data_IF_546663654940
#
_entry.id   IF_546663654940
#
_cell.length_a   1.000
_cell.length_b   1.000
_cell.length_c   1.000
_cell.angle_alpha   90.00
_cell.angle_beta   90.00
_cell.angle_gamma   90.00
#
_symmetry.space_group_name_H-M   'P 1'
#
loop_
_entity.id
_entity.type
_entity.pdbx_description
1 polymer ?
#
# COMPACT_ATOMS: atom_id res chain seq x y z
N UNK A 1 12.74 6.60 9.79
CA UNK A 1 12.86 4.61 10.30
C UNK A 1 11.42 4.54 10.45
N UNK A 2 10.43 4.98 10.53
CA UNK A 2 8.80 4.19 10.27
C UNK A 2 8.61 4.10 8.92
N UNK A 3 9.13 4.93 7.86
CA UNK A 3 9.23 4.78 6.80
C UNK A 3 9.47 2.96 6.30
N UNK A 4 10.47 3.29 6.39
CA UNK A 4 11.35 1.80 6.31
C UNK A 4 10.96 0.56 7.24
N UNK A 5 10.12 0.38 8.01
CA UNK A 5 9.51 -0.34 9.08
C UNK A 5 8.13 -0.71 7.64
N UNK A 6 7.52 0.31 8.07
CA UNK A 6 6.28 0.36 6.86
C UNK A 6 6.32 -0.08 5.65
N UNK A 7 7.57 0.22 5.05
CA UNK A 7 7.95 -0.71 3.46
C UNK A 7 8.01 -1.96 3.51
N UNK A 8 8.77 -2.08 4.60
CA UNK A 8 9.31 -3.82 4.63
C UNK A 8 7.98 -4.48 4.98
N UNK A 9 6.89 -4.08 5.56
CA UNK A 9 6.10 -4.64 6.18
C UNK A 9 4.87 -5.11 5.20
N UNK A 10 4.99 -3.84 4.04
CA UNK A 10 3.79 -4.25 2.89
C UNK A 10 4.48 -4.96 1.90
N UNK A 11 6.35 -4.92 1.95
CA UNK A 11 5.90 -5.98 1.05
C UNK A 11 6.72 -7.40 1.09
N UNK A 12 6.67 -7.92 2.50
CA UNK A 12 6.64 -9.04 2.94
C UNK A 12 5.37 -9.99 3.83
N UNK A 13 4.25 -8.85 4.47
CA UNK A 13 3.42 -9.15 5.82
C UNK A 13 2.30 -9.01 5.07
N UNK A 14 2.01 -7.81 3.99
CA UNK A 14 0.51 -7.72 4.11
C UNK A 14 -0.23 -8.55 2.81
N UNK A 15 -0.09 -9.81 3.26
CA UNK A 15 -0.55 -10.67 2.09
C UNK A 15 -1.86 -10.88 1.73
N UNK A 16 -2.67 -10.21 3.00
CA UNK A 16 -4.29 -10.42 2.84
C UNK A 16 -5.07 -8.91 2.76
N UNK A 17 -6.23 -8.83 2.50
CA UNK A 17 -6.64 -7.39 1.88
C UNK A 17 -7.31 -7.12 3.66
N UNK A 18 -7.87 -7.90 4.68
CA UNK A 18 -7.47 -7.09 6.06
C UNK A 18 -5.82 -6.47 6.70
N UNK A 19 -5.24 -7.40 6.23
CA UNK A 19 -3.71 -6.82 6.74
C UNK A 19 -3.36 -5.73 5.67
N UNK A 20 -3.91 -5.24 4.56
CA UNK A 20 -3.46 -4.27 3.79
C UNK A 20 -4.64 -3.13 3.90
N UNK A 21 -5.62 -3.12 4.53
CA UNK A 21 -6.57 -1.87 5.09
C UNK A 21 -6.31 -1.86 6.79
N UNK A 22 -5.49 -2.75 7.49
CA UNK A 22 -5.23 -2.21 8.75
C UNK A 22 -3.99 -1.83 8.82
N UNK A 23 -2.73 -2.09 7.54
CA UNK A 23 -1.54 -1.10 7.21
C UNK A 23 -2.01 0.28 6.75
N UNK A 24 -3.23 0.58 6.13
CA UNK A 24 -3.69 1.62 6.11
C UNK A 24 -4.17 2.51 6.89
N UNK A 25 -4.72 1.75 8.05
CA UNK A 25 -4.95 2.71 9.12
C UNK A 25 -3.47 2.84 9.78
N UNK A 26 -2.82 2.64 9.97
CA UNK A 26 -1.70 2.65 10.72
C UNK A 26 -0.90 3.28 9.85
N UNK A 27 -0.59 3.76 8.53
CA UNK A 27 -0.01 4.78 7.97
C UNK A 27 -0.77 6.54 7.94
N UNK A 28 -2.38 6.32 8.35
CA UNK A 28 -2.76 7.77 8.25
C UNK A 28 -2.42 7.60 10.10
N UNK A 29 -2.12 7.37 10.87
CA UNK A 29 -1.84 7.56 12.08
C UNK A 29 -0.04 8.17 11.88
N UNK A 30 0.61 7.62 11.46
CA UNK A 30 1.82 7.71 11.45
C UNK A 30 1.99 8.99 10.67
N UNK A 31 0.83 9.56 9.84
CA UNK A 31 0.98 10.54 9.12
C UNK A 31 0.59 12.00 9.96
N UNK A 32 -0.63 11.45 10.29
CA UNK A 32 -0.80 12.71 11.74
C UNK A 32 -0.06 12.39 12.97
N UNK A 33 0.78 11.78 12.95
CA UNK A 33 1.71 11.25 14.21
C UNK A 33 3.12 12.50 13.73
N UNK A 34 2.65 12.65 12.78
CA UNK A 34 4.53 13.45 11.91
C UNK A 34 5.66 12.25 11.75
N UNK A 35 5.25 10.87 11.75
CA UNK A 35 6.34 10.22 11.29
C UNK A 35 6.72 9.59 10.37
N UNK A 36 5.89 9.93 9.51
CA UNK A 36 6.13 10.43 7.90
C UNK A 36 5.42 11.29 7.57
N UNK A 37 6.03 11.46 6.27
CA UNK A 37 5.52 12.68 5.25
C UNK A 37 4.37 12.37 4.62
N UNK A 38 3.33 13.41 4.10
CA UNK A 38 2.70 13.13 3.22
C UNK A 38 3.23 12.47 2.08
N UNK A 39 4.08 12.72 1.55
CA UNK A 39 5.01 11.55 0.27
C UNK A 39 5.08 10.98 0.86
N UNK A 40 5.45 10.07 1.60
CA UNK A 40 5.61 9.20 2.31
C UNK A 40 4.39 8.35 2.32
N UNK A 41 3.65 8.72 2.91
CA UNK A 41 2.18 8.50 2.81
C UNK A 41 1.65 7.57 1.32
N UNK A 42 1.49 8.63 0.93
CA UNK A 42 1.51 8.25 -0.76
C UNK A 42 2.37 7.32 -1.13
N UNK A 43 3.35 7.19 -0.77
CA UNK A 43 3.97 6.52 -1.56
C UNK A 43 3.90 4.78 -1.24
N UNK A 44 3.32 4.49 0.69
CA UNK A 44 3.68 3.58 0.94
C UNK A 44 2.04 3.07 0.68
N UNK A 45 0.91 4.26 0.36
CA UNK A 45 -0.70 3.76 -0.06
C UNK A 45 -0.63 3.26 -1.18
N UNK A 46 0.27 3.71 -2.41
CA UNK A 46 0.32 2.92 -3.46
C UNK A 46 0.58 1.69 -3.62
N UNK A 47 2.01 1.22 -2.99
CA UNK A 47 2.28 -0.26 -2.09
C UNK A 47 1.18 -1.11 -2.05
N UNK A 48 0.45 -0.85 -1.09
CA UNK A 48 -0.58 -1.37 -0.62
C UNK A 48 -1.44 -1.65 -1.50
N UNK A 49 -2.27 -1.20 -2.16
CA UNK A 49 -2.72 -1.35 -3.78
C UNK A 49 -2.06 -1.56 -4.67
N UNK A 50 -1.89 -3.11 -4.95
CA UNK A 50 -1.18 -3.35 -6.39
C UNK A 50 -2.14 -3.02 -7.24
N UNK A 51 -2.39 -1.96 -8.12
CA UNK A 51 -3.30 -1.12 -8.76
C UNK A 51 -3.27 -2.77 -9.81
N UNK A 52 -4.32 -3.46 -9.30
CA UNK A 52 -4.49 -4.45 -10.82
C UNK A 52 -4.92 -3.84 -11.99
N UNK A 53 -4.10 -2.78 -12.53
CA UNK A 53 -4.27 -2.46 -14.15
C UNK A 53 -4.68 -4.33 -14.53
N UNK A 54 -5.99 -4.85 -14.26
CA UNK A 54 -6.65 -5.50 -15.50
C UNK A 54 -5.89 -5.06 -16.89
N UNK A 55 -4.84 -5.41 -17.22
CA UNK A 55 -4.52 -5.42 -18.61
C UNK A 55 -6.03 -6.67 -18.95
N UNK A 56 -6.78 -5.63 -19.23
CA UNK A 56 -8.46 -6.86 -19.72
C UNK A 56 -7.44 -7.10 -21.24
N UNK A 57 -7.08 -8.31 -20.71
CA UNK A 57 -7.10 -9.67 -22.15
C UNK A 57 -8.46 -9.65 -22.82
N UNK A 58 -8.50 -8.82 -23.32
CA UNK A 58 -9.71 -9.24 -24.06
C UNK A 58 -9.39 -9.67 -25.70
N UNK A 59 -9.43 -11.05 -24.98
CA UNK A 59 -10.29 -12.14 -26.03
C UNK A 59 -10.72 -11.67 -27.11
N UNK A 60 -10.48 -10.75 -28.08
CA UNK A 60 -11.36 -10.37 -29.28
C UNK A 60 -11.27 -11.92 -30.02
N UNK A 61 -12.41 -13.04 -29.54
CA UNK A 61 -13.01 -14.30 -30.12
C UNK A 61 -13.32 -13.94 -31.81
N UNK A 62 -12.54 -14.03 -32.42
CA UNK A 62 -12.80 -14.40 -34.22
C UNK A 62 -14.69 -15.19 -34.60
#
# INVERSE_FOLDING_TARGET
MMYELCKRQIENGCKTEAEREEMKKFLGCFMMTKQITPEQYMELSNKLNPVVTEEKHTEVGI
#
